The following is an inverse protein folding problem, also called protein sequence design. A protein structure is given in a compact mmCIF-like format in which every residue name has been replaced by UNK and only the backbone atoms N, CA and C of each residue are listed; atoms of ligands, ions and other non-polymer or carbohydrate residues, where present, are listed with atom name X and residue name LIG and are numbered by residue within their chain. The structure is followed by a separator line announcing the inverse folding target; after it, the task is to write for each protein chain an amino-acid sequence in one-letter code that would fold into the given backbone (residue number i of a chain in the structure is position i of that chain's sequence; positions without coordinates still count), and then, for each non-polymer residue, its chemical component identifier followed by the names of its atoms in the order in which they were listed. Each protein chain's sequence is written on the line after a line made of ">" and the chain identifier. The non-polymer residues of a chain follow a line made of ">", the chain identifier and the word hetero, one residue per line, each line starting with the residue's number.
data_IF_093274878219
#
_entry.id   IF_093274878219
#
_cell.length_a   1.000
_cell.length_b   1.000
_cell.length_c   1.000
_cell.angle_alpha   90.00
_cell.angle_beta   90.00
_cell.angle_gamma   90.00
#
_symmetry.space_group_name_H-M   'P 1'
#
loop_
_entity.id
_entity.type
_entity.pdbx_description
1 polymer ?
#
# COMPACT_ATOMS: atom_id res chain seq x y z
N UNK A 1 6.19 -22.60 39.60
CA UNK A 1 6.92 -23.00 38.57
C UNK A 1 6.78 -21.57 37.50
N UNK A 2 7.68 -20.84 37.90
CA UNK A 2 8.08 -19.45 37.63
C UNK A 2 8.11 -19.20 36.15
N UNK A 3 7.08 -18.52 35.34
CA UNK A 3 7.07 -18.05 33.78
C UNK A 3 7.93 -17.40 33.76
N UNK A 4 9.06 -17.49 33.07
CA UNK A 4 10.00 -16.66 32.46
C UNK A 4 9.45 -15.58 31.34
N UNK A 5 9.21 -14.37 31.87
CA UNK A 5 9.27 -13.53 30.96
C UNK A 5 9.91 -13.40 29.67
N UNK A 6 9.99 -13.58 28.29
CA UNK A 6 10.46 -13.63 27.49
C UNK A 6 11.72 -12.57 27.09
N UNK A 7 12.77 -12.50 27.62
CA UNK A 7 14.12 -12.02 27.19
C UNK A 7 13.94 -10.56 25.98
N UNK A 8 14.25 -9.47 26.48
CA UNK A 8 14.39 -8.47 25.82
C UNK A 8 15.02 -8.38 24.30
N UNK A 9 15.70 -9.42 24.56
CA UNK A 9 17.27 -9.44 23.19
C UNK A 9 16.31 -9.90 22.21
N UNK A 10 14.73 -11.02 22.32
CA UNK A 10 14.47 -11.37 20.98
C UNK A 10 13.71 -9.83 20.51
N UNK A 11 13.39 -8.73 21.27
CA UNK A 11 12.75 -7.66 20.52
C UNK A 11 13.71 -6.96 19.35
N UNK A 12 14.70 -6.56 19.72
CA UNK A 12 15.69 -6.22 18.76
C UNK A 12 15.75 -6.85 17.47
N UNK A 13 15.29 -8.11 17.33
CA UNK A 13 15.32 -8.93 15.89
C UNK A 13 14.50 -8.74 14.99
N UNK A 14 13.39 -7.85 16.02
CA UNK A 14 12.08 -8.22 14.52
C UNK A 14 12.13 -6.59 14.26
N UNK A 15 13.03 -5.39 14.90
CA UNK A 15 12.79 -4.43 14.49
C UNK A 15 13.49 -3.60 12.70
N UNK A 16 13.74 -4.56 12.41
CA UNK A 16 13.98 -4.81 10.64
C UNK A 16 13.79 -5.55 10.06
N UNK A 17 12.91 -6.19 10.17
CA UNK A 17 12.14 -6.69 9.33
C UNK A 17 11.45 -5.83 8.64
N UNK A 18 12.21 -4.89 7.73
CA UNK A 18 11.49 -3.88 6.43
C UNK A 18 11.04 -4.65 5.94
N UNK A 19 9.68 -4.81 5.37
CA UNK A 19 8.73 -5.80 4.22
C UNK A 19 9.53 -4.35 2.86
N UNK A 20 9.27 -5.69 1.77
CA UNK A 20 10.24 -5.45 0.42
C UNK A 20 9.59 -3.60 0.29
N UNK A 21 11.00 -3.34 -0.38
CA UNK A 21 10.96 -2.03 -0.78
C UNK A 21 10.45 -1.87 -2.27
N UNK A 22 9.94 -0.94 -2.80
CA UNK A 22 9.10 -1.41 -4.11
C UNK A 22 10.02 0.10 -5.12
N UNK A 23 9.95 0.17 -5.71
CA UNK A 23 10.35 1.42 -6.85
C UNK A 23 8.92 1.67 -7.76
N UNK A 24 8.35 2.72 -8.03
CA UNK A 24 7.11 3.27 -8.77
C UNK A 24 8.17 4.02 -10.03
N UNK A 25 8.36 3.56 -11.22
CA UNK A 25 8.83 4.10 -12.22
C UNK A 25 7.95 4.44 -13.52
N UNK A 26 7.59 5.49 -13.60
CA UNK A 26 7.15 6.40 -14.64
C UNK A 26 7.84 6.28 -16.25
N UNK A 27 6.93 5.89 -17.71
CA UNK A 27 7.64 5.85 -18.96
C UNK A 27 7.80 7.25 -19.74
N UNK A 28 7.69 8.25 -18.20
CA UNK A 28 7.84 9.96 -19.17
C UNK A 28 8.52 10.48 -18.07
N UNK A 29 9.42 11.52 -18.34
CA UNK A 29 9.76 12.41 -18.11
C UNK A 29 9.35 13.36 -17.07
N UNK A 30 10.32 14.41 -16.38
CA UNK A 30 9.33 15.47 -15.77
C UNK A 30 9.16 16.77 -16.53
N UNK A 31 7.98 17.07 -15.77
CA UNK A 31 6.78 17.82 -16.75
C UNK A 31 5.96 16.75 -16.88
N UNK A 32 5.61 16.31 -16.11
CA UNK A 32 4.00 15.66 -16.24
C UNK A 32 3.08 16.35 -16.91
N UNK A 33 2.05 14.90 -17.58
CA UNK A 33 0.92 15.28 -18.82
C UNK A 33 0.02 16.23 -17.48
N UNK A 34 -0.88 17.16 -18.11
CA UNK A 34 -2.28 17.56 -16.93
C UNK A 34 -2.71 16.47 -16.51
N UNK A 35 -3.21 15.25 -17.52
CA UNK A 35 -3.87 14.20 -17.10
C UNK A 35 -3.33 13.06 -15.68
N UNK A 36 -2.02 14.02 -15.37
CA UNK A 36 -2.35 13.55 -14.07
C UNK A 36 -1.98 13.85 -12.80
N UNK A 37 -2.67 15.52 -13.21
CA UNK A 37 -2.95 16.53 -12.36
C UNK A 37 -4.42 16.51 -12.54
N UNK A 38 -5.24 15.65 -10.98
CA UNK A 38 -6.58 16.01 -11.12
C UNK A 38 -7.50 16.00 -9.99
N UNK A 39 -8.46 17.12 -10.17
CA UNK A 39 -9.16 17.11 -9.00
C UNK A 39 -10.04 16.06 -8.42
N UNK A 40 -10.07 16.48 -7.32
CA UNK A 40 -10.95 15.58 -6.31
C UNK A 40 -12.25 15.91 -7.10
N UNK A 41 -12.66 14.83 -6.89
CA UNK A 41 -14.23 14.44 -7.27
C UNK A 41 -15.21 14.86 -6.46
N UNK A 42 -16.61 15.88 -6.57
CA UNK A 42 -17.84 16.29 -6.08
C UNK A 42 -17.95 14.97 -5.08
N UNK A 43 -17.96 15.15 -3.62
CA UNK A 43 -18.84 14.51 -3.23
C UNK A 43 -19.84 14.77 -2.26
N UNK A 44 -20.57 13.72 -1.95
CA UNK A 44 -21.80 13.84 -0.92
C UNK A 44 -21.57 13.56 0.61
N UNK A 45 -21.81 14.68 1.38
CA UNK A 45 -21.92 14.93 2.98
C UNK A 45 -20.84 13.36 3.67
N UNK A 46 -21.82 12.69 3.54
CA UNK A 46 -21.69 11.45 3.99
C UNK A 46 -20.33 10.27 3.50
N UNK A 47 -20.23 10.74 1.97
CA UNK A 47 -18.61 10.30 1.65
C UNK A 47 -17.61 10.92 2.19
N UNK A 48 -17.69 11.96 2.10
CA UNK A 48 -16.38 13.24 3.10
C UNK A 48 -16.86 12.70 4.67
N UNK A 49 -17.53 12.79 4.89
CA UNK A 49 -17.12 11.96 6.98
C UNK A 49 -16.30 10.82 6.86
N UNK A 50 -16.72 9.59 5.80
CA UNK A 50 -15.81 8.21 5.67
C UNK A 50 -14.80 8.72 5.17
N UNK A 51 -14.57 9.33 4.01
CA UNK A 51 -13.28 9.57 3.79
C UNK A 51 -12.61 10.94 4.95
N UNK A 52 -13.05 11.50 5.97
CA UNK A 52 -11.80 11.99 6.97
C UNK A 52 -11.70 11.20 7.97
N UNK A 53 -12.40 9.82 8.43
CA UNK A 53 -12.22 8.76 9.37
C UNK A 53 -11.09 8.12 8.48
N UNK A 54 -10.99 7.67 7.16
CA UNK A 54 -10.60 6.64 6.65
C UNK A 54 -8.95 7.19 5.97
N UNK A 55 -9.05 8.68 5.89
CA UNK A 55 -7.78 9.13 5.89
C UNK A 55 -7.12 9.30 7.34
N UNK A 56 -7.90 9.52 8.45
CA UNK A 56 -7.18 9.85 9.51
C UNK A 56 -6.50 8.42 10.40
N UNK A 57 -7.50 7.41 9.66
CA UNK A 57 -6.52 5.99 10.69
C UNK A 57 -5.48 5.62 9.47
N UNK A 58 -5.20 5.91 8.16
CA UNK A 58 -4.25 5.67 7.95
C UNK A 58 -2.94 7.07 7.89
N UNK A 59 -3.09 7.79 8.35
CA UNK A 59 -2.41 8.91 8.99
C UNK A 59 -1.74 8.53 9.99
N UNK A 60 -2.54 8.05 11.21
CA UNK A 60 -2.21 7.14 12.50
C UNK A 60 -1.48 5.82 12.24
N UNK A 61 -1.90 5.15 11.16
CA UNK A 61 -1.43 4.03 10.65
C UNK A 61 0.55 4.19 10.15
N UNK A 62 0.67 5.46 10.04
CA UNK A 62 1.83 5.64 9.10
C UNK A 62 1.87 5.47 7.90
N UNK A 63 0.70 4.99 7.58
CA UNK A 63 0.89 4.57 5.43
C UNK A 63 0.38 5.75 4.70
N UNK A 64 0.10 6.57 5.39
CA UNK A 64 -0.05 8.29 4.30
C UNK A 64 0.49 8.83 5.30
N UNK A 65 0.95 10.36 4.39
CA UNK A 65 1.55 11.39 5.30
C UNK A 65 1.20 12.93 4.75
N UNK A 66 0.67 13.33 5.50
CA UNK A 66 0.50 15.08 4.84
C UNK A 66 1.83 15.86 3.98
N UNK A 67 1.53 16.02 3.31
CA UNK A 67 2.28 16.90 2.27
C UNK A 67 2.28 18.15 2.61
N UNK A 68 3.68 18.46 2.87
CA UNK A 68 4.42 20.16 3.29
C UNK A 68 3.55 20.87 2.91
N UNK A 69 3.76 22.36 3.23
CA UNK A 69 3.32 23.78 2.32
C UNK A 69 4.61 23.58 1.17
N UNK A 70 5.35 23.86 1.13
CA UNK A 70 6.73 24.03 0.88
C UNK A 70 7.13 22.53 -0.15
N UNK A 71 6.52 21.57 -0.14
CA UNK A 71 6.35 20.09 -1.10
C UNK A 71 5.50 20.58 -2.12
N UNK A 72 6.15 21.05 -3.73
CA UNK A 72 4.99 20.65 -4.49
C UNK A 72 4.65 19.31 -5.12
N UNK A 73 3.53 19.26 -5.50
CA UNK A 73 2.65 17.43 -5.53
C UNK A 73 2.62 18.23 -7.50
N UNK A 74 3.49 17.21 -8.04
CA UNK A 74 3.36 17.20 -9.79
C UNK A 74 2.55 16.46 -9.97
N UNK A 75 1.64 15.49 -9.20
CA UNK A 75 0.75 13.99 -9.52
C UNK A 75 -0.03 14.61 -8.68
N UNK A 76 -1.26 14.32 -9.06
CA UNK A 76 -2.55 14.47 -8.55
C UNK A 76 -3.98 13.25 -8.95
N UNK A 77 -4.18 12.27 -7.49
CA UNK A 77 -5.02 11.71 -8.29
C UNK A 77 -6.71 11.43 -6.96
N UNK A 78 -7.47 11.58 -7.49
CA UNK A 78 -8.53 12.24 -6.85
C UNK A 78 -9.00 9.95 -6.57
N UNK A 79 -10.20 10.51 -5.13
CA UNK A 79 -10.00 9.17 -4.34
C UNK A 79 -11.42 8.96 -4.36
N UNK A 80 -12.26 7.90 -4.35
CA UNK A 80 -13.61 7.72 -4.11
C UNK A 80 -13.78 6.75 -2.96
N UNK A 81 -15.17 6.93 -2.55
CA UNK A 81 -15.17 5.94 -1.16
C UNK A 81 -16.36 5.31 -1.39
N UNK A 82 -15.64 3.60 -1.61
CA UNK A 82 -16.69 2.43 -1.64
C UNK A 82 -17.17 2.05 -0.49
N UNK A 83 -18.20 1.49 -0.81
CA UNK A 83 -19.28 0.99 0.23
C UNK A 83 -19.55 -0.57 0.13
N UNK A 84 -18.96 -1.45 1.45
CA UNK A 84 -19.42 -3.01 1.04
C UNK A 84 -19.66 -3.38 2.66
N UNK A 85 -20.60 -3.99 2.50
CA UNK A 85 -21.06 -4.16 3.94
C UNK A 85 -21.19 -3.16 5.13
N UNK A 86 -21.44 -2.26 4.61
CA UNK A 86 -21.72 -1.45 5.89
C UNK A 86 -20.38 -0.67 6.51
N UNK A 87 -19.31 -1.09 5.57
CA UNK A 87 -17.73 -0.46 5.60
C UNK A 87 -17.49 0.01 4.60
N UNK A 88 -16.95 1.54 4.90
CA UNK A 88 -16.41 2.46 4.01
C UNK A 88 -14.88 2.23 3.69
N UNK A 89 -14.44 2.11 2.19
CA UNK A 89 -13.05 2.12 2.24
C UNK A 89 -12.88 3.19 1.04
N UNK A 90 -11.41 3.90 1.27
CA UNK A 90 -10.81 4.47 0.48
C UNK A 90 -10.08 3.96 -1.08
N UNK A 91 -10.99 4.72 -2.39
CA UNK A 91 -10.06 4.01 -3.29
C UNK A 91 -9.52 5.10 -3.89
N UNK A 92 -8.30 5.35 -4.68
CA UNK A 92 -7.31 6.00 -5.31
C UNK A 92 -7.65 5.41 -6.39
N UNK A 93 -7.97 6.74 -7.35
CA UNK A 93 -8.12 6.45 -9.23
C UNK A 93 -6.76 6.52 -10.20
N UNK A 94 -6.07 5.41 -9.84
CA UNK A 94 -4.53 5.61 -9.98
C UNK A 94 -4.72 5.24 -11.63
N UNK A 95 -5.95 4.96 -12.43
CA UNK A 95 -6.22 4.46 -13.84
C UNK A 95 -5.06 5.46 -14.82
N UNK A 96 -5.04 6.72 -14.84
CA UNK A 96 -4.16 7.57 -15.35
C UNK A 96 -2.75 7.32 -15.27
N UNK A 97 -2.31 7.16 -13.74
CA UNK A 97 -0.93 6.99 -13.32
C UNK A 97 -0.58 5.63 -13.74
N UNK A 98 -1.60 4.32 -13.76
CA UNK A 98 -1.28 3.24 -14.30
C UNK A 98 -1.02 3.30 -15.76
N UNK A 99 -1.33 3.89 -17.12
CA UNK A 99 -1.05 4.38 -17.95
C UNK A 99 0.83 5.05 -18.54
N UNK A 100 0.89 5.45 -17.64
CA UNK A 100 2.36 6.17 -17.50
C UNK A 100 3.34 4.83 -16.76
N UNK A 101 3.15 4.46 -15.86
CA UNK A 101 4.02 2.84 -15.25
C UNK A 101 4.21 2.07 -15.87
N UNK A 102 5.56 1.64 -15.68
CA UNK A 102 5.96 0.75 -16.16
C UNK A 102 5.87 -0.80 -15.34
N UNK A 103 5.10 -1.79 -15.58
CA UNK A 103 4.74 -2.76 -15.30
C UNK A 103 5.87 -3.88 -14.72
N UNK A 104 6.04 -3.45 -13.30
CA UNK A 104 7.06 -4.87 -12.92
C UNK A 104 6.69 -6.19 -12.95
N UNK A 105 7.20 -6.72 -13.84
CA UNK A 105 6.92 -8.20 -13.74
C UNK A 105 7.52 -9.30 -12.70
N UNK A 106 7.20 -9.49 -11.50
CA UNK A 106 7.89 -9.83 -11.16
C UNK A 106 7.41 -11.47 -11.16
N UNK A 107 8.38 -12.48 -11.36
CA UNK A 107 7.77 -13.91 -11.74
C UNK A 107 7.17 -14.64 -10.68
N UNK A 108 6.01 -14.76 -11.02
CA UNK A 108 4.57 -15.26 -10.05
C UNK A 108 4.91 -16.89 -10.35
N UNK A 109 5.18 -18.10 -9.87
CA UNK A 109 5.03 -19.13 -10.22
C UNK A 109 3.81 -19.78 -10.69
N UNK A 110 3.92 -20.24 -11.19
CA UNK A 110 2.68 -21.12 -12.01
C UNK A 110 1.80 -22.10 -10.37
N UNK A 111 0.62 -21.78 -10.65
CA UNK A 111 -0.01 -22.42 -9.24
C UNK A 111 -0.13 -24.21 -9.49
N UNK A 112 0.42 -24.50 -10.53
CA UNK A 112 0.59 -26.14 -10.84
C UNK A 112 1.99 -26.52 -10.19
N UNK A 113 2.88 -25.69 -10.23
CA UNK A 113 4.37 -26.04 -9.68
C UNK A 113 4.27 -26.05 -8.62
N UNK A 114 3.71 -24.95 -7.86
CA UNK A 114 4.05 -24.59 -6.22
C UNK A 114 2.77 -25.47 -5.82
N UNK A 115 1.98 -26.06 -6.41
CA UNK A 115 1.27 -27.35 -5.80
C UNK A 115 2.13 -28.57 -6.05
N UNK A 116 2.62 -29.02 -6.99
CA UNK A 116 3.49 -30.08 -7.20
C UNK A 116 4.95 -29.99 -5.88
N UNK A 117 5.18 -28.94 -5.79
CA UNK A 117 6.00 -28.96 -4.65
C UNK A 117 5.41 -29.06 -2.74
N UNK A 118 4.39 -28.62 -2.97
CA UNK A 118 3.79 -28.94 -1.56
C UNK A 118 2.93 -29.85 -1.45
N UNK A 119 2.83 -31.00 -2.44
CA UNK A 119 2.24 -32.18 -2.87
C UNK A 119 3.13 -33.51 -2.05
N UNK A 120 4.32 -32.95 -1.89
CA UNK A 120 5.53 -33.90 -0.62
C UNK A 120 4.96 -33.68 0.50
N UNK A 121 4.65 -32.40 0.86
CA UNK A 121 4.92 -32.50 2.51
C UNK A 121 3.90 -32.76 3.36
N UNK A 122 4.20 -33.31 4.40
CA UNK A 122 3.57 -34.20 5.46
C UNK A 122 3.06 -33.10 6.47
N UNK A 123 3.18 -31.93 6.50
CA UNK A 123 2.73 -30.89 6.90
C UNK A 123 2.60 -29.35 6.30
N UNK A 124 1.60 -28.70 6.29
CA UNK A 124 1.31 -27.88 5.70
C UNK A 124 0.66 -26.27 6.80
N UNK A 125 1.46 -25.40 6.60
CA UNK A 125 0.80 -24.30 7.72
C UNK A 125 0.56 -23.08 6.54
N UNK A 126 -0.67 -22.72 6.72
CA UNK A 126 -0.81 -21.38 6.30
C UNK A 126 -0.80 -20.40 6.88
N UNK A 127 -0.32 -18.79 6.42
CA UNK A 127 -0.12 -17.59 6.76
C UNK A 127 -0.69 -16.53 5.81
N UNK A 128 -1.62 -15.57 6.34
CA UNK A 128 -2.17 -14.48 5.60
C UNK A 128 -1.58 -13.33 6.09
N UNK A 129 -0.93 -12.08 5.03
CA UNK A 129 -0.43 -11.17 5.27
C UNK A 129 -2.17 -9.97 5.80
N UNK A 130 -2.45 -9.66 6.80
CA UNK A 130 -3.14 -8.62 6.96
C UNK A 130 -2.65 -7.21 6.10
N UNK A 131 -3.31 -7.26 5.37
CA UNK A 131 -3.26 -5.30 4.79
C UNK A 131 -1.50 -5.57 4.07
N UNK A 132 -1.04 -6.61 3.14
CA UNK A 132 -0.11 -6.57 3.20
C UNK A 132 0.87 -5.80 2.06
N UNK A 133 -0.51 -4.93 1.43
CA UNK A 133 0.03 -3.93 0.82
C UNK A 133 0.96 -2.33 1.43
N UNK A 134 -0.09 -2.42 2.80
CA UNK A 134 0.17 -1.42 3.80
C UNK A 134 1.52 -1.81 4.15
N UNK A 135 1.88 -2.70 4.08
CA UNK A 135 3.42 -3.53 4.94
C UNK A 135 4.28 -3.05 3.79
N UNK A 136 4.31 -2.81 2.89
CA UNK A 136 5.67 -2.34 1.74
C UNK A 136 5.95 -0.87 1.87
N UNK A 137 7.08 -0.55 1.78
CA UNK A 137 7.96 0.77 1.54
C UNK A 137 8.12 1.25 0.31
N UNK A 138 7.84 2.42 0.15
CA UNK A 138 7.96 3.16 -1.29
C UNK A 138 9.14 3.49 -1.52
N UNK A 139 9.86 3.65 -2.55
CA UNK A 139 11.36 4.17 -2.33
C UNK A 139 11.55 5.95 -2.09
N UNK A 140 12.83 6.53 -1.60
CA UNK A 140 12.81 7.92 -1.73
C UNK A 140 12.29 8.59 -2.93
N UNK A 141 12.60 8.03 -4.12
CA UNK A 141 12.68 8.20 -5.60
C UNK A 141 11.42 8.76 -5.85
N UNK A 142 10.61 7.53 -5.70
CA UNK A 142 8.99 7.80 -6.26
C UNK A 142 7.94 8.30 -5.19
N UNK A 143 8.13 8.67 -3.84
CA UNK A 143 8.00 9.56 -2.96
C UNK A 143 8.17 11.12 -3.27
N UNK A 144 8.68 11.23 -3.89
CA UNK A 144 9.45 12.72 -4.91
C UNK A 144 8.94 12.83 -5.94
#
# INVERSE_FOLDING_TARGET
>A
MTTKKPSNQIKSHWENFFCHEFDIILNIERSYPPLLIRPAYPEIPQSREALEINSNNLLDLGVMRQVGHNEEVEITTPVIVAWHNGKSSMAGDFRALNIHTIPDRYPIPKIQISLTQISQAVYISTMDSLEGFHQNVVTPRASK
#
